data_IF_086467081509
#
_entry.id   IF_086467081509
#
_cell.length_a   1.000
_cell.length_b   1.000
_cell.length_c   1.000
_cell.angle_alpha   90.00
_cell.angle_beta   90.00
_cell.angle_gamma   90.00
#
_symmetry.space_group_name_H-M   'P 1'
#
loop_
_entity.id
_entity.type
_entity.pdbx_description
1 polymer ?
#
# COMPACT_ATOMS: atom_id res chain seq x y z
N UNK A 1 -16.05 -21.65 23.22
CA UNK A 1 -16.34 -19.76 23.74
C UNK A 1 -16.55 -19.42 21.97
N UNK A 2 -17.63 -19.20 21.73
CA UNK A 2 -18.28 -18.63 20.39
C UNK A 2 -18.51 -16.82 21.20
N UNK A 3 -17.09 -16.06 20.57
CA UNK A 3 -17.73 -15.10 21.07
C UNK A 3 -18.00 -14.43 19.48
N UNK A 4 -19.85 -14.55 19.73
CA UNK A 4 -20.70 -14.11 18.64
C UNK A 4 -20.19 -12.50 18.58
N UNK A 5 -19.09 -12.01 17.84
CA UNK A 5 -18.81 -10.74 16.94
C UNK A 5 -20.37 -10.73 16.21
N UNK A 6 -20.96 -9.26 16.64
CA UNK A 6 -22.30 -8.93 16.13
C UNK A 6 -21.52 -8.74 14.83
N UNK A 7 -21.81 -8.90 13.81
CA UNK A 7 -21.70 -8.46 12.62
C UNK A 7 -22.13 -7.53 11.71
N UNK A 8 -21.61 -6.54 11.66
CA UNK A 8 -22.41 -5.32 11.54
C UNK A 8 -21.86 -5.12 9.75
N UNK A 9 -22.69 -5.48 9.01
CA UNK A 9 -22.68 -5.21 7.68
C UNK A 9 -22.20 -3.41 7.17
N UNK A 10 -22.83 -2.94 7.28
CA UNK A 10 -22.39 -1.47 7.08
C UNK A 10 -21.65 -1.10 7.69
N UNK A 11 -21.15 -1.38 8.89
CA UNK A 11 -19.76 -0.91 9.51
C UNK A 11 -18.61 -1.51 8.74
N UNK A 12 -19.08 -2.76 8.25
CA UNK A 12 -17.85 -3.72 7.73
C UNK A 12 -17.49 -3.12 6.16
N UNK A 13 -18.48 -2.85 5.22
CA UNK A 13 -18.79 -2.45 4.17
C UNK A 13 -17.88 -0.65 4.09
N UNK A 14 -18.40 -0.07 5.45
CA UNK A 14 -17.73 1.27 5.49
C UNK A 14 -16.13 1.19 5.85
N UNK A 15 -15.75 0.21 6.64
CA UNK A 15 -14.54 0.21 6.92
C UNK A 15 -13.73 -0.50 5.19
N UNK A 16 -14.15 -1.82 4.27
CA UNK A 16 -13.66 -1.61 3.33
C UNK A 16 -13.45 -0.60 2.67
N UNK A 17 -14.58 0.37 2.42
CA UNK A 17 -14.22 1.53 1.98
C UNK A 17 -12.91 2.39 2.52
N UNK A 18 -12.95 2.60 3.74
CA UNK A 18 -11.54 3.54 3.76
C UNK A 18 -10.54 2.47 3.61
N UNK A 19 -10.26 0.92 3.08
CA UNK A 19 -9.18 0.78 3.02
C UNK A 19 -9.11 1.09 1.73
N UNK A 20 -9.98 0.78 0.55
CA UNK A 20 -9.93 1.28 -0.85
C UNK A 20 -9.47 2.76 -1.16
N UNK A 21 -9.63 3.63 0.15
CA UNK A 21 -9.00 5.36 -0.47
C UNK A 21 -8.09 5.30 0.03
N UNK A 22 -7.74 4.59 1.24
CA UNK A 22 -6.59 4.40 1.54
C UNK A 22 -5.24 3.80 0.76
N UNK A 23 -5.72 2.72 0.45
CA UNK A 23 -4.77 1.98 -0.94
C UNK A 23 -4.69 2.75 -2.00
N UNK A 24 -5.73 3.81 -2.71
CA UNK A 24 -5.32 4.89 -3.96
C UNK A 24 -4.44 5.88 -3.33
N UNK A 25 -4.50 6.49 -2.11
CA UNK A 25 -3.92 7.83 -1.42
C UNK A 25 -2.20 6.79 -1.50
N UNK A 26 -2.41 5.81 -0.76
CA UNK A 26 -0.53 5.18 -0.99
C UNK A 26 -0.40 4.75 -2.01
N UNK A 27 -1.49 4.61 -3.18
CA UNK A 27 -0.37 4.21 -4.25
C UNK A 27 -0.17 5.58 -5.85
N UNK A 28 -0.90 6.66 -5.55
CA UNK A 28 -0.72 8.07 -5.28
C UNK A 28 0.70 8.35 -4.83
N UNK A 29 0.71 8.11 -3.04
CA UNK A 29 2.63 8.53 -3.06
C UNK A 29 3.33 7.87 -3.53
N UNK A 30 3.03 6.81 -3.59
CA UNK A 30 4.16 5.86 -4.31
C UNK A 30 4.94 6.09 -5.62
N UNK A 31 3.52 6.37 -6.30
CA UNK A 31 4.45 7.20 -7.97
C UNK A 31 4.81 8.48 -7.68
N UNK A 32 4.67 9.33 -6.51
CA UNK A 32 5.10 10.51 -6.57
C UNK A 32 6.47 10.38 -6.24
N UNK A 33 6.68 9.51 -5.11
CA UNK A 33 8.05 9.22 -4.55
C UNK A 33 9.11 8.44 -5.56
N UNK A 34 8.03 7.71 -6.67
CA UNK A 34 9.05 6.79 -7.75
C UNK A 34 9.58 7.97 -8.55
N UNK A 35 8.83 9.22 -9.00
CA UNK A 35 8.84 9.67 -10.02
C UNK A 35 9.81 11.01 -9.13
N UNK A 36 9.53 11.76 -8.36
CA UNK A 36 10.69 12.24 -7.53
C UNK A 36 12.59 12.18 -7.46
N UNK A 37 12.16 10.35 -7.06
CA UNK A 37 13.08 9.57 -7.04
C UNK A 37 13.90 9.05 -8.17
N UNK A 38 13.19 9.36 -9.40
CA UNK A 38 13.49 8.53 -10.93
C UNK A 38 14.61 9.11 -11.35
N UNK A 39 14.47 10.62 -11.17
CA UNK A 39 16.03 11.35 -12.13
C UNK A 39 16.96 10.87 -11.35
N UNK A 40 18.20 10.61 -12.07
CA UNK A 40 19.41 10.32 -11.63
C UNK A 40 20.08 11.62 -11.48
N UNK A 41 20.58 11.66 -10.24
CA UNK A 41 21.28 13.13 -9.65
C UNK A 41 22.24 14.00 -10.57
N UNK A 42 22.14 15.31 -10.58
CA UNK A 42 22.72 16.19 -10.84
C UNK A 42 24.35 15.96 -10.56
N UNK A 43 24.56 15.07 -9.11
CA UNK A 43 26.14 14.97 -8.91
C UNK A 43 26.56 13.60 -9.62
N UNK A 44 26.13 13.22 -10.40
CA UNK A 44 26.75 11.62 -10.83
C UNK A 44 28.18 12.17 -11.77
N UNK A 45 28.46 13.29 -12.14
CA UNK A 45 29.97 13.20 -12.84
C UNK A 45 31.07 13.75 -12.37
N UNK A 46 31.35 13.48 -10.96
CA UNK A 46 32.76 13.47 -9.75
C UNK A 46 32.84 12.34 -9.03
N UNK A 47 34.23 12.41 -8.36
CA UNK A 47 34.42 10.69 -7.61
C UNK A 47 33.49 11.00 -6.30
N UNK A 48 33.23 12.48 -5.50
CA UNK A 48 32.53 12.50 -4.61
C UNK A 48 30.66 12.02 -5.28
N UNK A 49 30.58 12.62 -6.21
CA UNK A 49 29.58 11.99 -7.18
C UNK A 49 28.96 10.46 -7.15
N UNK A 50 30.30 9.56 -7.71
CA UNK A 50 30.10 8.42 -8.16
C UNK A 50 29.98 7.66 -6.24
N UNK A 51 30.08 7.70 -5.23
CA UNK A 51 30.38 7.57 -4.20
C UNK A 51 28.64 7.44 -3.83
N UNK A 52 28.14 9.04 -4.11
CA UNK A 52 26.89 9.40 -3.98
C UNK A 52 25.98 8.53 -4.27
N UNK A 53 25.75 8.53 -5.36
CA UNK A 53 24.93 7.56 -6.45
C UNK A 53 24.98 6.22 -6.07
N UNK A 54 26.20 5.39 -5.68
CA UNK A 54 26.23 4.14 -5.38
C UNK A 54 25.71 4.02 -4.39
N UNK A 55 25.36 4.72 -2.55
CA UNK A 55 24.64 4.17 -1.83
C UNK A 55 23.62 4.64 -1.68
N UNK A 56 22.99 6.49 -2.60
CA UNK A 56 21.63 7.28 -3.30
C UNK A 56 21.02 6.20 -3.53
N UNK A 57 21.57 5.43 -4.65
CA UNK A 57 20.64 4.22 -5.62
C UNK A 57 20.30 2.88 -4.78
N UNK A 58 20.80 3.00 -3.54
CA UNK A 58 20.23 1.60 -3.56
C UNK A 58 19.60 2.75 -2.41
N UNK A 59 19.46 3.05 -1.80
CA UNK A 59 18.79 3.98 -0.65
C UNK A 59 17.53 4.13 -1.05
N UNK A 60 17.68 5.16 -2.39
CA UNK A 60 16.35 5.49 -3.61
C UNK A 60 15.88 3.73 -3.88
N UNK A 61 16.15 3.08 -4.43
CA UNK A 61 15.40 1.75 -4.72
C UNK A 61 14.71 1.41 -3.85
N UNK A 62 15.48 1.22 -2.63
CA UNK A 62 14.80 0.93 -1.35
C UNK A 62 13.51 1.79 -0.98
N UNK A 63 13.78 3.14 -0.48
CA UNK A 63 12.78 3.55 -0.56
C UNK A 63 11.76 3.61 -1.74
N UNK A 64 11.56 3.09 -3.33
CA UNK A 64 10.36 3.28 -3.64
C UNK A 64 10.05 1.96 -4.16
N UNK A 65 10.69 0.78 -3.50
CA UNK A 65 10.34 -0.46 -3.17
C UNK A 65 9.60 -0.73 -2.04
N UNK A 66 9.87 0.06 -0.52
CA UNK A 66 9.21 -0.33 0.51
C UNK A 66 8.08 0.69 0.46
N UNK A 67 8.06 1.58 -0.46
CA UNK A 67 6.63 2.63 -0.42
C UNK A 67 5.70 1.74 -1.45
N UNK A 68 6.02 1.57 -2.57
CA UNK A 68 5.50 0.38 -3.03
C UNK A 68 5.02 -0.77 -2.97
N UNK A 69 5.13 -1.49 -1.94
CA UNK A 69 5.01 -2.99 -1.43
C UNK A 69 4.21 -2.55 -0.40
N UNK A 70 4.51 -1.17 0.35
CA UNK A 70 3.33 -0.86 1.47
C UNK A 70 1.79 -0.68 0.80
N UNK A 71 2.05 -0.06 -0.21
CA UNK A 71 0.59 0.54 -0.89
C UNK A 71 -0.52 -0.94 -1.62
N UNK A 72 0.57 -1.61 -2.05
CA UNK A 72 0.69 -3.20 -2.83
C UNK A 72 -0.47 -4.01 -1.32
N UNK A 73 -0.08 -3.59 -0.52
CA UNK A 73 -0.30 -4.55 0.97
C UNK A 73 -1.50 -4.02 1.46
N UNK A 74 -2.15 -2.75 1.66
CA UNK A 74 -2.97 -2.31 1.74
C UNK A 74 -4.00 -2.40 0.62
N UNK A 75 -3.80 -2.18 -0.12
CA UNK A 75 -4.76 -2.67 -1.27
C UNK A 75 -5.04 -3.92 -1.61
N UNK A 76 -4.66 -4.93 -1.42
CA UNK A 76 -4.82 -6.40 -0.69
C UNK A 76 -5.87 -6.49 0.37
N UNK A 77 -5.99 -5.62 1.23
CA UNK A 77 -6.75 -5.81 2.15
C UNK A 77 -8.24 -5.34 1.82
N UNK A 78 -8.42 -4.82 0.97
CA UNK A 78 -10.08 -4.42 0.87
C UNK A 78 -11.04 -5.65 0.11
N UNK A 79 -10.27 -6.55 -1.09
CA UNK A 79 -11.02 -7.54 -1.53
C UNK A 79 -11.25 -8.97 -0.82
N UNK A 80 -10.12 -8.70 0.11
CA UNK A 80 -9.94 -10.11 1.30
C UNK A 80 -11.18 -9.53 2.20
N UNK A 81 -11.41 -8.36 2.64
CA UNK A 81 -12.09 -8.06 3.54
C UNK A 81 -13.78 -8.06 3.06
N UNK A 82 -13.75 -8.01 1.45
CA UNK A 82 -15.12 -8.03 0.86
C UNK A 82 -15.51 -9.20 0.58
N UNK A 83 -14.78 -9.92 0.48
CA UNK A 83 -14.82 -11.85 0.29
C UNK A 83 -15.42 -11.96 2.11
N UNK A 84 -14.63 -11.85 2.72
CA UNK A 84 -15.37 -12.21 4.02
C UNK A 84 -16.36 -11.60 4.54
N UNK A 85 -16.46 -10.21 4.58
CA UNK A 85 -18.31 -9.86 4.63
C UNK A 85 -19.30 -10.38 3.88
N UNK A 86 -18.85 -10.65 2.75
CA UNK A 86 -19.95 -11.53 1.40
C UNK A 86 -20.20 -12.78 1.87
N UNK A 87 -19.07 -13.41 2.81
CA UNK A 87 -19.51 -14.62 2.90
C UNK A 87 -20.04 -14.63 4.18
N UNK A 88 -20.28 -13.91 5.42
CA UNK A 88 -21.12 -13.83 6.56
C UNK A 88 -22.34 -13.84 5.85
N UNK A 89 -22.84 -12.60 5.25
CA UNK A 89 -24.27 -12.53 4.58
C UNK A 89 -25.03 -13.79 4.05
N UNK A 90 -23.99 -14.36 3.22
CA UNK A 90 -24.25 -15.67 2.35
C UNK A 90 -24.83 -16.51 3.45
N UNK A 91 -24.08 -17.06 4.57
CA UNK A 91 -24.20 -17.76 5.52
C UNK A 91 -25.11 -17.19 6.62
N UNK A 92 -25.36 -16.51 7.03
CA UNK A 92 -27.09 -15.40 7.42
C UNK A 92 -27.85 -15.73 6.61
N UNK A 93 -27.98 -16.27 6.08
CA UNK A 93 -29.36 -16.11 4.63
C UNK A 93 -29.69 -17.56 4.15
N UNK A 94 -29.05 -18.74 4.76
CA UNK A 94 -28.60 -20.38 4.20
C UNK A 94 -29.96 -20.26 5.31
#
# INVERSE_FOLDING_TARGET
MSDNLEYHDELARAGISQFEQLGATLAKLAADVQSELATADPWSHDKIGSGFDSEFDKSRTAAITNVKGFAEKVISYAPVLKQAADGVVNTDKA
#
